data_IF_983814427574
#
_entry.id   IF_983814427574
#
_cell.length_a   1.000
_cell.length_b   1.000
_cell.length_c   1.000
_cell.angle_alpha   90.00
_cell.angle_beta   90.00
_cell.angle_gamma   90.00
#
_symmetry.space_group_name_H-M   'P 1'
#
loop_
_entity.id
_entity.type
_entity.pdbx_description
1 polymer ?
#
# COMPACT_ATOMS: atom_id res chain seq x y z
N UNK A 1 8.56 -5.77 11.67
CA UNK A 1 9.20 -4.34 11.78
C UNK A 1 8.43 -3.51 10.90
N UNK A 2 8.31 -2.11 10.63
CA UNK A 2 7.75 -1.54 10.08
C UNK A 2 8.66 -0.75 8.98
N UNK A 3 8.09 -0.99 7.74
CA UNK A 3 8.96 -0.44 6.70
C UNK A 3 9.05 1.27 7.22
N UNK A 4 10.49 2.04 6.68
CA UNK A 4 10.52 3.53 7.06
C UNK A 4 9.36 3.77 6.01
N UNK A 5 9.19 4.90 6.65
CA UNK A 5 8.21 6.02 5.34
C UNK A 5 8.60 7.33 5.80
N UNK A 6 9.72 7.43 5.96
CA UNK A 6 10.64 8.71 5.93
C UNK A 6 12.14 8.79 5.60
N UNK A 7 12.73 9.54 5.45
CA UNK A 7 14.06 9.87 5.59
C UNK A 7 14.64 9.49 6.59
N UNK A 8 14.63 10.25 7.82
CA UNK A 8 14.83 10.31 8.92
C UNK A 8 14.82 9.04 9.53
N UNK A 9 13.93 7.53 9.19
CA UNK A 9 13.78 6.31 9.51
C UNK A 9 14.70 6.09 8.57
N UNK A 10 14.89 6.01 7.54
CA UNK A 10 16.07 4.93 7.06
C UNK A 10 17.52 5.39 6.97
N UNK A 11 17.78 6.72 7.57
CA UNK A 11 18.98 7.62 8.18
C UNK A 11 19.17 6.74 9.76
N UNK A 12 18.18 6.21 10.19
CA UNK A 12 18.13 5.24 11.34
C UNK A 12 17.84 3.80 11.38
N UNK A 13 18.03 3.67 9.88
CA UNK A 13 18.51 1.98 9.15
C UNK A 13 19.82 1.59 8.62
N UNK A 14 20.40 3.02 8.67
CA UNK A 14 21.81 3.14 8.01
C UNK A 14 21.70 3.35 6.44
N UNK A 15 20.59 3.32 6.04
CA UNK A 15 19.83 3.27 4.74
C UNK A 15 20.60 4.52 3.75
N UNK A 16 21.33 4.48 2.78
CA UNK A 16 21.50 5.86 2.30
C UNK A 16 19.96 6.23 0.75
N UNK A 17 19.56 4.76 0.40
CA UNK A 17 18.73 4.96 -0.51
C UNK A 17 17.82 3.52 -0.93
N UNK A 18 16.47 3.55 -0.35
CA UNK A 18 16.20 2.26 -0.62
C UNK A 18 16.18 1.75 -2.11
N UNK A 19 16.27 0.23 -1.88
CA UNK A 19 15.89 -0.37 -3.68
C UNK A 19 14.60 -0.59 -4.04
N UNK A 20 13.76 -0.33 -3.06
CA UNK A 20 12.41 -0.52 -3.65
C UNK A 20 11.84 0.38 -2.76
N UNK A 21 10.71 1.70 -3.37
CA UNK A 21 9.65 2.04 -2.95
C UNK A 21 8.70 1.45 -3.17
N UNK A 22 7.63 1.19 -2.40
CA UNK A 22 6.31 1.32 -2.27
C UNK A 22 5.33 2.46 -2.01
N UNK A 23 4.36 2.42 -3.04
CA UNK A 23 3.59 3.35 -2.89
C UNK A 23 2.31 2.68 -2.94
N UNK A 24 1.07 3.39 -1.77
CA UNK A 24 -0.27 2.48 -1.62
C UNK A 24 -1.35 3.75 -1.15
N UNK A 25 -2.20 4.06 -1.92
CA UNK A 25 -2.99 4.76 -1.71
C UNK A 25 -4.39 4.42 -0.56
N UNK A 26 -3.56 3.46 0.55
CA UNK A 26 -4.37 3.20 1.46
C UNK A 26 -3.64 3.62 2.91
N UNK A 27 -3.99 3.84 4.19
CA UNK A 27 -3.33 3.68 5.58
C UNK A 27 -2.34 2.38 5.05
N UNK A 28 -1.09 2.83 5.47
CA UNK A 28 0.18 1.52 5.97
C UNK A 28 -0.02 1.31 7.29
N UNK A 29 -0.63 -0.18 7.34
CA UNK A 29 -0.97 -0.84 9.23
C UNK A 29 0.07 -2.53 8.44
N UNK A 30 0.90 -2.71 9.52
CA UNK A 30 2.14 -3.61 9.92
C UNK A 30 0.58 -4.74 10.30
N UNK A 31 0.55 -4.59 8.89
CA UNK A 31 -0.52 -6.70 9.24
C UNK A 31 -0.60 -7.22 7.43
N UNK A 32 -0.04 -8.49 8.39
CA UNK A 32 -0.45 -9.52 7.26
C UNK A 32 -1.68 -9.66 5.90
N UNK A 33 -2.95 -8.75 6.35
CA UNK A 33 -3.83 -8.58 5.65
C UNK A 33 -3.64 -7.55 4.70
N UNK A 34 -2.57 -6.69 4.75
CA UNK A 34 -2.38 -5.76 3.95
C UNK A 34 -1.48 -6.17 2.75
N UNK A 35 -1.71 -5.81 1.60
CA UNK A 35 -0.73 -6.85 0.93
C UNK A 35 0.54 -5.73 0.47
N UNK A 36 0.48 -4.75 0.42
CA UNK A 36 1.94 -3.87 0.36
C UNK A 36 2.63 -4.12 1.81
N UNK A 37 2.47 -4.08 2.84
CA UNK A 37 3.25 -4.94 3.82
C UNK A 37 3.46 -5.92 3.67
N UNK A 38 3.02 -7.13 3.38
CA UNK A 38 3.21 -8.65 3.20
C UNK A 38 4.73 -8.03 1.47
N UNK A 39 4.08 -7.76 0.41
CA UNK A 39 5.54 -7.69 -0.45
C UNK A 39 6.36 -6.89 0.41
N UNK A 40 6.54 -5.88 1.17
CA UNK A 40 7.68 -5.14 1.85
C UNK A 40 8.54 -5.83 2.43
N UNK A 41 7.76 -6.62 3.68
CA UNK A 41 8.34 -7.89 4.27
C UNK A 41 9.02 -9.16 3.70
N UNK A 42 8.23 -9.33 2.30
CA UNK A 42 9.09 -10.60 1.51
C UNK A 42 10.31 -10.10 0.99
N UNK A 43 10.54 -8.74 0.21
CA UNK A 43 11.38 -7.95 -0.03
C UNK A 43 12.44 -7.78 0.73
N UNK A 44 12.39 -7.53 1.76
CA UNK A 44 13.36 -7.05 2.96
C UNK A 44 13.85 -8.80 3.80
N UNK A 45 13.12 -9.70 3.73
CA UNK A 45 13.29 -10.86 3.30
C UNK A 45 14.56 -11.55 2.70
N UNK A 46 14.59 -11.09 1.58
CA UNK A 46 15.27 -11.51 0.33
C UNK A 46 16.33 -10.20 0.24
N UNK A 47 16.51 -9.72 1.38
CA UNK A 47 18.00 -8.83 1.57
C UNK A 47 18.00 -7.06 0.85
N UNK A 48 16.64 -6.70 0.45
CA UNK A 48 16.37 -5.93 -0.54
C UNK A 48 16.19 -4.24 0.71
N UNK A 49 16.35 -3.37 0.67
CA UNK A 49 16.04 -2.20 1.16
C UNK A 49 14.78 -1.40 0.50
N UNK A 50 13.72 -1.54 1.76
CA UNK A 50 12.56 -1.33 1.20
C UNK A 50 11.88 0.01 2.03
N UNK A 51 11.55 1.12 1.24
CA UNK A 51 10.72 2.00 2.02
C UNK A 51 8.93 2.36 0.90
N UNK A 52 8.15 3.11 2.41
CA UNK A 52 7.09 2.80 1.56
C UNK A 52 6.60 4.51 2.11
N UNK A 53 5.28 4.89 1.04
CA UNK A 53 4.34 5.91 0.99
C UNK A 53 3.31 5.76 0.86
N UNK A 54 2.83 5.87 1.89
CA UNK A 54 0.92 6.05 2.50
C UNK A 54 0.71 7.47 1.97
N UNK A 55 -0.72 7.15 1.14
CA UNK A 55 -1.66 8.74 1.09
C UNK A 55 -0.82 9.67 0.54
N UNK A 56 0.35 9.42 -0.73
CA UNK A 56 0.79 10.60 -1.06
C UNK A 56 -0.15 11.56 -1.46
N UNK A 57 0.20 13.00 -0.99
CA UNK A 57 -0.41 13.96 -1.98
C UNK A 57 -0.25 14.09 -3.24
N UNK A 58 -0.91 13.63 -4.18
CA UNK A 58 -1.04 13.82 -5.72
C UNK A 58 -0.91 15.28 -6.21
N UNK A 59 -1.59 16.21 -5.48
CA UNK A 59 -1.60 17.38 -5.54
C UNK A 59 -0.04 18.18 -5.74
N UNK A 60 1.05 17.77 -5.57
CA UNK A 60 2.11 17.88 -5.18
C UNK A 60 3.34 17.12 -4.94
N UNK A 61 4.02 17.16 -6.21
CA UNK A 61 5.02 15.57 -6.37
C UNK A 61 5.70 15.40 -5.32
N UNK A 62 6.32 16.05 -4.71
CA UNK A 62 6.69 16.26 -3.17
C UNK A 62 6.72 15.05 -2.30
N UNK A 63 5.36 14.84 -2.32
CA UNK A 63 5.02 13.52 -1.18
C UNK A 63 5.26 12.05 -2.22
N UNK A 64 5.75 12.26 -3.55
CA UNK A 64 5.70 10.94 -3.91
C UNK A 64 7.45 10.60 -4.11
N UNK A 65 8.00 11.78 -4.28
CA UNK A 65 9.90 11.39 -3.68
C UNK A 65 10.48 11.79 -2.58
N UNK A 66 9.65 11.81 -1.66
CA UNK A 66 10.46 12.26 0.14
C UNK A 66 11.21 11.00 0.39
N UNK A 67 10.86 9.89 -0.50
CA UNK A 67 12.45 9.30 0.41
C UNK A 67 13.42 9.21 -0.85
N UNK A 68 13.29 9.95 -1.86
CA UNK A 68 14.33 9.68 -2.59
C UNK A 68 14.31 8.86 -4.00
N UNK A 69 15.01 8.15 -4.85
CA UNK A 69 14.86 7.64 -5.64
C UNK A 69 15.44 6.44 -5.82
N UNK A 70 14.42 5.09 -5.69
CA UNK A 70 14.82 4.09 -6.07
C UNK A 70 15.91 3.13 -6.50
N UNK A 71 16.89 2.39 -6.02
CA UNK A 71 17.75 2.30 -7.04
C UNK A 71 17.33 0.76 -8.02
N UNK A 72 16.63 0.30 -7.63
CA UNK A 72 15.79 -0.88 -8.43
C UNK A 72 14.22 0.22 -9.27
N UNK A 73 13.49 0.07 -8.41
CA UNK A 73 11.70 0.06 -9.12
C UNK A 73 11.13 0.86 -8.26
N UNK A 74 9.74 1.65 -8.21
CA UNK A 74 8.41 1.87 -7.89
C UNK A 74 7.31 0.79 -7.54
N UNK A 75 7.11 0.71 -6.88
CA UNK A 75 6.14 -0.51 -6.88
C UNK A 75 4.60 0.52 -6.63
N UNK A 76 3.86 0.54 -7.31
CA UNK A 76 2.78 1.48 -6.76
C UNK A 76 1.37 0.47 -6.71
N UNK A 77 0.60 0.32 -5.67
CA UNK A 77 -0.40 -0.30 -5.22
C UNK A 77 -1.81 0.49 -4.90
N UNK A 78 -2.39 0.32 -5.26
CA UNK A 78 -4.32 1.10 -4.87
C UNK A 78 -4.43 0.75 -3.23
N UNK A 79 -3.66 -0.47 -2.85
CA UNK A 79 -4.31 -0.45 -1.45
C UNK A 79 -5.23 -1.94 -1.89
N UNK A 80 -5.25 -2.02 -0.33
CA UNK A 80 -6.39 -3.32 -0.05
C UNK A 80 -7.99 -2.48 -0.16
N UNK A 81 -8.40 -1.54 -0.46
CA UNK A 81 -9.35 -0.90 -0.98
C UNK A 81 -9.27 -0.68 -2.30
N UNK A 82 -9.35 -1.80 -2.85
CA UNK A 82 -10.70 -2.17 -3.81
C UNK A 82 -10.91 -3.25 -4.48
N UNK A 83 -11.94 -3.82 -4.90
CA UNK A 83 -12.49 -5.29 -6.08
C UNK A 83 -12.72 -6.47 -5.30
N UNK A 84 -12.50 -7.17 -4.25
CA UNK A 84 -12.52 -8.34 -4.09
C UNK A 84 -14.27 -8.87 -3.14
N UNK A 85 -14.30 -7.91 -2.81
CA UNK A 85 -15.39 -7.72 -1.22
C UNK A 85 -16.72 -7.19 -1.40
N UNK A 86 -17.08 -5.32 -2.62
CA UNK A 86 -17.60 -4.86 -2.91
C UNK A 86 -18.75 -5.77 -4.01
N UNK A 87 -18.22 -6.88 -4.34
CA UNK A 87 -18.79 -7.40 -5.69
C UNK A 87 -19.26 -8.59 -5.74
N UNK A 88 -19.06 -9.55 -4.68
CA UNK A 88 -20.01 -10.87 -4.56
C UNK A 88 -20.86 -10.95 -3.65
N UNK A 89 -21.70 -10.80 -3.15
CA UNK A 89 -22.77 -11.58 -2.66
C UNK A 89 -22.92 -12.65 -3.37
N UNK A 90 -22.94 -14.23 -3.07
CA UNK A 90 -22.59 -15.80 -3.75
C UNK A 90 -24.03 -16.03 -3.88
N UNK A 91 -24.82 -14.34 -3.90
CA UNK A 91 -26.25 -15.49 -4.73
C UNK A 91 -26.44 -13.94 -5.84
N UNK A 92 -26.06 -14.44 -6.91
CA UNK A 92 -26.39 -14.24 -8.03
C UNK A 92 -27.88 -13.49 -8.25
N UNK A 93 -28.98 -12.64 -7.16
CA UNK A 93 -30.09 -12.11 -7.49
C UNK A 93 -30.49 -10.54 -7.54
N UNK A 94 -31.02 -10.25 -8.80
CA UNK A 94 -31.52 -8.80 -8.43
C UNK A 94 -32.80 -8.80 -7.31
N UNK A 95 -32.51 -8.44 -6.44
CA UNK A 95 -33.77 -7.59 -5.76
C UNK A 95 -34.55 -6.73 -5.77
N UNK A 96 -35.35 -7.60 -6.70
CA UNK A 96 -37.26 -6.88 -7.27
C UNK A 96 -37.42 -6.64 -4.85
N UNK A 97 -37.62 -5.21 -5.26
CA UNK A 97 -38.57 -4.61 -4.13
C UNK A 97 -39.94 -5.36 -4.43
N UNK A 98 -40.23 -6.60 -3.62
CA UNK A 98 -41.91 -6.99 -3.59
C UNK A 98 -42.60 -6.44 -2.78
N UNK A 99 -43.95 -6.26 -2.97
CA UNK A 99 -44.78 -5.54 -2.75
C UNK A 99 -44.52 -4.99 -0.94
N UNK A 100 -45.10 -4.27 -0.32
CA UNK A 100 -45.93 -3.84 0.85
C UNK A 100 -46.68 -3.17 0.47
N UNK A 101 -47.75 -3.10 0.18
CA UNK A 101 -49.34 -2.65 0.42
C UNK A 101 -50.34 -3.19 -0.06
N UNK A 102 -50.13 -4.22 1.52
CA UNK A 102 -52.24 -4.56 1.50
C UNK A 102 -52.92 -3.49 2.00
#
# INVERSE_FOLDING_TARGET
MFLPTTENELNALGWRSPDVILVTGDTYVDSPFIGVAVIGKALIDAGYTVGIIAQPDILSGKDIGRLGEPNLFWGITSGCMDSMISNYTPTNKRRKRDDLTG
#
